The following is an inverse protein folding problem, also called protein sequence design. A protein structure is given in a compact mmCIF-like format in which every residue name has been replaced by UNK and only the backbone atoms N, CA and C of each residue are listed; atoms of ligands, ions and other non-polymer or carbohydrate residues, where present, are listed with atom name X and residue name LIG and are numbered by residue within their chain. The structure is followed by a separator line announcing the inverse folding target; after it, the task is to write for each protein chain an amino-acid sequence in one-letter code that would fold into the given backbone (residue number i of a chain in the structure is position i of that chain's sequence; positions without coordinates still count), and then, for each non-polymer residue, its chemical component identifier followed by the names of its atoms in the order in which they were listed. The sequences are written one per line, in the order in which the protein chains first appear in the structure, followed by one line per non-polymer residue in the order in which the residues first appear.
data_IF_481050303058
#
_entry.id   IF_481050303058
#
_cell.length_a   1.000
_cell.length_b   1.000
_cell.length_c   1.000
_cell.angle_alpha   90.00
_cell.angle_beta   90.00
_cell.angle_gamma   90.00
#
_symmetry.space_group_name_H-M   'P 1'
#
loop_
_entity.id
_entity.type
_entity.pdbx_description
1 polymer ?
#
# COMPACT_ATOMS: atom_id res chain seq x y z
N UNK A 1 -28.11 -63.31 24.14
CA UNK A 1 -28.08 -62.10 24.47
C UNK A 1 -27.64 -60.90 23.56
N UNK A 2 -27.85 -60.07 22.88
CA UNK A 2 -27.03 -59.08 22.03
C UNK A 2 -26.84 -58.13 22.75
N UNK A 3 -25.65 -57.47 22.40
CA UNK A 3 -25.71 -56.05 22.37
C UNK A 3 -24.49 -55.84 21.42
N UNK A 4 -24.64 -54.61 20.36
CA UNK A 4 -23.71 -54.12 19.10
C UNK A 4 -23.85 -52.77 19.93
N UNK A 5 -22.20 -52.45 20.11
CA UNK A 5 -22.41 -50.72 20.15
C UNK A 5 -21.36 -50.57 19.58
N UNK A 6 -21.80 -49.36 18.76
CA UNK A 6 -20.82 -48.71 18.01
C UNK A 6 -19.84 -48.00 18.16
N UNK A 7 -18.85 -47.85 17.25
CA UNK A 7 -17.64 -47.39 17.19
C UNK A 7 -17.66 -45.46 16.61
N UNK A 8 -18.07 -45.03 17.76
CA UNK A 8 -18.05 -43.51 17.22
C UNK A 8 -16.78 -43.00 16.84
N UNK A 9 -16.02 -42.65 15.65
CA UNK A 9 -15.33 -42.14 15.44
C UNK A 9 -15.63 -40.60 15.19
N UNK A 10 -15.52 -39.58 16.57
CA UNK A 10 -15.42 -38.53 16.38
C UNK A 10 -14.35 -37.60 15.43
N UNK A 11 -15.08 -37.59 14.37
CA UNK A 11 -13.70 -36.41 13.16
C UNK A 11 -13.56 -35.25 13.91
N UNK A 12 -12.23 -34.23 14.30
CA UNK A 12 -12.83 -33.09 14.42
C UNK A 12 -12.09 -32.18 13.17
N UNK A 13 -13.47 -31.87 12.28
CA UNK A 13 -13.71 -31.15 11.49
C UNK A 13 -12.77 -29.28 11.95
N UNK A 14 -11.21 -29.78 12.02
CA UNK A 14 -10.46 -27.78 11.56
C UNK A 14 -10.76 -27.53 10.75
N UNK A 15 -11.94 -26.14 10.72
CA UNK A 15 -12.20 -25.34 9.72
C UNK A 15 -10.81 -24.06 9.93
N UNK A 16 -9.99 -24.48 9.32
CA UNK A 16 -8.89 -23.22 8.60
C UNK A 16 -9.91 -22.16 8.12
N UNK A 17 -9.63 -21.31 8.73
CA UNK A 17 -9.93 -19.48 8.51
C UNK A 17 -9.38 -19.55 7.38
N UNK A 18 -9.76 -19.46 6.23
CA UNK A 18 -9.00 -18.46 5.12
C UNK A 18 -8.75 -17.32 5.78
N UNK A 19 -7.47 -16.71 5.63
CA UNK A 19 -7.30 -15.17 6.05
C UNK A 19 -7.56 -14.15 4.47
N UNK A 20 -8.22 -13.51 5.09
CA UNK A 20 -8.94 -13.28 3.68
C UNK A 20 -7.36 -12.58 2.40
N UNK A 21 -7.32 -12.52 2.09
CA UNK A 21 -5.56 -12.15 1.04
C UNK A 21 -5.69 -10.85 0.69
N UNK A 22 -4.70 -9.91 1.71
CA UNK A 22 -4.81 -8.59 1.77
C UNK A 22 -4.87 -7.96 0.17
N UNK A 23 -5.98 -7.45 -0.01
CA UNK A 23 -5.72 -6.08 -1.36
C UNK A 23 -4.86 -5.69 -1.46
N UNK A 24 -4.04 -5.73 -2.38
CA UNK A 24 -3.41 -4.89 -2.70
C UNK A 24 -2.66 -3.63 -3.12
N UNK A 25 -2.78 -2.23 -2.88
CA UNK A 25 -2.06 -1.29 -3.72
C UNK A 25 -0.71 -1.59 -4.13
N UNK A 26 -0.17 -1.47 -5.55
CA UNK A 26 0.91 -1.20 -6.36
C UNK A 26 1.00 0.41 -6.42
N UNK A 27 2.62 0.69 -5.85
CA UNK A 27 3.06 2.17 -6.43
C UNK A 27 4.22 1.74 -6.80
N UNK A 28 4.13 1.99 -8.12
CA UNK A 28 5.34 2.63 -9.50
C UNK A 28 6.48 3.72 -8.45
N UNK A 29 7.38 3.61 -7.67
CA UNK A 29 8.10 4.84 -7.80
C UNK A 29 9.58 4.82 -8.37
N UNK A 30 10.36 6.06 -8.65
CA UNK A 30 11.38 5.93 -9.28
C UNK A 30 11.84 7.54 -8.85
N UNK A 31 13.55 7.10 -8.94
CA UNK A 31 14.79 8.01 -8.62
C UNK A 31 14.46 9.43 -9.48
N UNK A 32 14.34 9.02 -10.77
CA UNK A 32 14.51 10.80 -11.86
C UNK A 32 13.06 10.51 -11.99
N UNK A 33 12.99 12.12 -12.36
CA UNK A 33 11.30 12.41 -13.06
C UNK A 33 11.56 11.70 -14.65
N UNK A 34 10.21 11.68 -15.60
CA UNK A 34 9.56 10.63 -16.30
C UNK A 34 10.10 9.48 -15.96
N UNK A 35 9.74 8.59 -15.15
CA UNK A 35 9.98 7.38 -14.63
C UNK A 35 11.37 6.93 -15.12
N UNK A 36 12.62 7.72 -14.65
CA UNK A 36 13.46 7.17 -14.96
C UNK A 36 14.49 6.90 -13.67
N UNK A 37 15.71 6.61 -13.91
CA UNK A 37 16.65 6.31 -12.39
C UNK A 37 16.27 4.91 -12.04
N UNK A 38 16.64 4.85 -11.07
CA UNK A 38 16.40 3.55 -10.56
C UNK A 38 14.67 3.58 -9.96
N UNK A 39 14.43 2.09 -10.03
CA UNK A 39 12.56 2.17 -9.80
C UNK A 39 11.99 0.85 -9.42
N UNK A 40 11.40 1.40 -8.33
CA UNK A 40 10.80 0.05 -7.76
C UNK A 40 9.57 -0.16 -7.46
N UNK A 41 8.48 -1.29 -6.97
CA UNK A 41 6.89 -1.33 -7.10
C UNK A 41 7.39 -1.62 -5.47
N UNK A 42 6.24 -0.74 -4.81
CA UNK A 42 6.05 -0.69 -3.66
C UNK A 42 5.09 -0.89 -3.24
N UNK A 43 4.30 -2.10 -1.89
CA UNK A 43 3.22 -2.46 -2.42
C UNK A 43 2.28 -2.23 -0.81
N UNK A 44 1.25 -1.92 -1.10
CA UNK A 44 1.07 -1.65 0.30
C UNK A 44 -0.46 -2.38 0.33
N UNK A 45 -0.53 -3.25 2.26
CA UNK A 45 -1.88 -3.14 1.92
C UNK A 45 -3.24 -2.69 2.24
N UNK A 46 -4.28 -2.57 1.51
CA UNK A 46 -5.55 -1.97 2.24
C UNK A 46 -6.14 -2.44 3.27
N UNK A 47 -6.31 -1.20 4.11
CA UNK A 47 -6.58 -1.57 5.31
C UNK A 47 -5.74 -1.85 6.47
N UNK A 48 -4.83 -1.80 5.91
CA UNK A 48 -3.41 -2.10 6.92
C UNK A 48 -3.66 -0.92 8.04
N UNK A 49 -3.30 0.17 7.66
CA UNK A 49 -3.67 1.69 8.68
C UNK A 49 -2.23 1.61 8.75
N UNK A 50 -1.08 0.76 8.22
CA UNK A 50 0.42 1.02 8.51
C UNK A 50 0.29 2.51 7.31
N UNK A 51 1.93 2.94 8.03
CA UNK A 51 2.51 4.09 6.69
C UNK A 51 3.76 3.11 6.25
N UNK A 52 3.50 3.24 5.13
CA UNK A 52 4.77 2.67 4.33
C UNK A 52 5.47 3.41 4.01
N UNK A 53 6.63 3.02 4.25
CA UNK A 53 8.20 4.06 4.16
C UNK A 53 8.77 4.34 3.03
N UNK A 54 9.14 5.23 2.61
CA UNK A 54 9.88 5.84 1.29
C UNK A 54 11.58 6.27 2.29
N UNK A 55 12.30 5.63 1.22
CA UNK A 55 13.44 6.60 1.26
C UNK A 55 13.69 8.09 1.29
N UNK A 56 12.77 8.81 0.35
CA UNK A 56 13.00 10.01 0.18
C UNK A 56 13.73 10.77 -1.25
N UNK A 57 14.05 9.64 -1.99
CA UNK A 57 14.23 10.00 -3.57
C UNK A 57 13.48 10.13 -4.66
N UNK A 58 11.90 9.61 -4.37
CA UNK A 58 11.13 9.83 -5.47
C UNK A 58 11.10 10.97 -6.24
N UNK A 59 11.43 10.48 -7.20
CA UNK A 59 10.99 12.36 -8.75
C UNK A 59 10.04 11.83 -9.42
N UNK A 60 9.45 10.45 -9.64
CA UNK A 60 8.30 9.77 -10.39
C UNK A 60 7.43 9.43 -9.76
N UNK A 61 6.20 8.89 -9.97
CA UNK A 61 5.09 8.12 -8.67
C UNK A 61 4.02 7.84 -8.98
N UNK A 62 3.53 6.73 -9.37
CA UNK A 62 2.11 6.32 -10.26
C UNK A 62 1.78 5.22 -9.39
N UNK A 63 0.85 5.16 -8.25
CA UNK A 63 -0.30 4.35 -8.12
C UNK A 63 -1.14 3.25 -9.19
N UNK A 64 -1.03 2.22 -9.27
CA UNK A 64 -1.92 1.33 -10.06
C UNK A 64 -3.48 2.03 -10.15
N UNK A 65 -3.85 1.63 -11.06
CA UNK A 65 -5.50 2.20 -11.27
C UNK A 65 -6.43 0.95 -10.87
N UNK A 66 -7.73 2.26 -10.36
CA UNK A 66 -8.41 1.97 -8.91
C UNK A 66 -7.55 1.89 -7.32
N UNK A 67 -6.44 2.80 -7.33
CA UNK A 67 -6.41 3.66 -5.98
C UNK A 67 -5.98 4.90 -5.96
N UNK A 68 -6.27 5.39 -4.67
CA UNK A 68 -6.28 7.04 -4.48
C UNK A 68 -4.63 6.60 -3.52
N UNK A 69 -3.53 6.88 -3.58
CA UNK A 69 -2.81 6.75 -2.39
C UNK A 69 -2.23 8.39 -1.94
N UNK A 70 -2.40 8.58 -0.52
CA UNK A 70 -1.65 9.92 0.05
C UNK A 70 -0.26 9.96 0.17
N UNK A 71 0.57 10.10 -0.17
CA UNK A 71 1.75 10.74 0.12
C UNK A 71 2.30 11.85 1.05
N UNK A 72 3.24 11.84 2.10
CA UNK A 72 3.45 12.46 2.94
C UNK A 72 4.94 12.80 3.33
N UNK A 73 4.99 13.89 3.80
CA UNK A 73 6.66 14.55 4.15
C UNK A 73 7.41 13.62 4.93
N UNK A 74 6.86 12.76 5.91
CA UNK A 74 7.50 11.97 7.00
C UNK A 74 6.64 10.40 6.70
N UNK A 75 7.49 9.81 7.40
CA UNK A 75 7.08 8.38 7.75
C UNK A 75 5.84 8.16 8.87
N UNK A 76 5.36 9.14 9.47
CA UNK A 76 4.11 8.93 9.85
C UNK A 76 2.60 8.51 9.47
N UNK A 77 2.61 9.42 8.18
CA UNK A 77 1.68 9.45 7.07
C UNK A 77 0.59 9.83 8.16
N UNK A 78 1.22 11.30 8.92
CA UNK A 78 0.53 12.13 9.99
C UNK A 78 0.31 13.37 8.97
N UNK A 79 -0.54 14.55 8.73
CA UNK A 79 -0.57 15.86 8.63
C UNK A 79 -0.35 16.95 9.80
N UNK A 80 0.93 17.14 9.43
CA UNK A 80 1.77 18.41 10.54
C UNK A 80 0.67 19.67 10.36
N UNK A 81 0.87 20.04 9.16
CA UNK A 81 0.39 21.05 8.64
C UNK A 81 -0.15 20.95 7.11
N UNK A 82 -1.20 21.82 6.07
CA UNK A 82 -1.82 21.33 5.28
C UNK A 82 -0.75 21.29 3.86
N UNK A 83 0.40 21.41 4.02
CA UNK A 83 1.66 21.29 3.20
C UNK A 83 2.28 19.92 2.79
N UNK A 84 1.61 19.32 4.21
CA UNK A 84 2.87 18.06 4.26
C UNK A 84 2.08 16.89 3.22
N UNK A 85 0.85 16.67 3.08
CA UNK A 85 0.54 15.77 2.24
C UNK A 85 0.07 16.17 0.70
N UNK A 86 0.11 15.70 -0.28
CA UNK A 86 -0.58 14.85 -1.44
C UNK A 86 -1.27 14.12 -1.80
N UNK A 87 -2.14 13.79 -2.76
CA UNK A 87 -2.80 12.56 -3.52
C UNK A 87 -2.98 12.35 -4.88
N UNK A 88 -2.09 11.05 -5.06
CA UNK A 88 -1.98 10.78 -6.32
C UNK A 88 -2.93 9.55 -7.21
N UNK A 89 -3.77 9.41 -8.33
CA UNK A 89 -4.28 8.17 -8.62
C UNK A 89 -3.25 7.97 -10.01
N UNK A 90 -3.56 7.00 -10.76
CA UNK A 90 -3.45 6.65 -12.09
C UNK A 90 -3.85 7.74 -13.00
N UNK A 91 -3.12 8.97 -13.70
CA UNK A 91 -1.57 7.96 -14.37
C UNK A 91 -0.36 8.86 -13.11
N UNK A 92 -0.41 8.96 -12.30
CA UNK A 92 0.41 9.56 -10.97
C UNK A 92 0.95 10.68 -11.26
N UNK A 93 1.98 11.23 -11.19
CA UNK A 93 3.07 12.61 -11.42
C UNK A 93 4.68 11.47 -12.07
N UNK A 94 4.59 11.86 -13.58
CA UNK A 94 5.80 11.73 -14.14
C UNK A 94 6.75 12.49 -13.29
N UNK A 95 6.97 13.40 -13.04
CA UNK A 95 7.21 14.84 -12.59
C UNK A 95 6.99 15.42 -11.33
N UNK A 96 8.14 15.51 -10.16
CA UNK A 96 7.08 15.59 -8.94
C UNK A 96 7.75 16.97 -8.58
N UNK A 97 8.82 17.63 -9.42
CA UNK A 97 9.24 18.75 -9.70
C UNK A 97 8.43 20.05 -9.76
N UNK A 98 7.07 19.24 -10.69
CA UNK A 98 6.03 20.27 -10.99
C UNK A 98 4.70 20.51 -10.14
N UNK A 99 4.98 19.07 -8.99
CA UNK A 99 4.05 19.29 -7.70
C UNK A 99 4.20 20.34 -6.83
N UNK A 100 2.94 20.80 -6.68
CA UNK A 100 2.96 22.23 -5.34
C UNK A 100 3.31 21.41 -4.19
N UNK A 101 4.21 22.29 -3.65
CA UNK A 101 4.69 21.92 -2.47
C UNK A 101 5.65 21.34 -2.49
N UNK A 102 6.90 21.11 -3.24
CA UNK A 102 8.52 20.93 -3.47
C UNK A 102 8.29 18.86 -3.20
N UNK A 103 7.83 18.68 -3.90
CA UNK A 103 7.41 16.91 -3.84
C UNK A 103 8.84 16.32 -4.51
N UNK A 104 10.08 16.78 -4.88
CA UNK A 104 10.97 15.91 -5.45
C UNK A 104 11.50 15.84 -4.59
N UNK A 105 11.93 14.44 -4.23
CA UNK A 105 12.91 13.87 -3.37
C UNK A 105 12.47 14.34 -1.94
N UNK A 106 11.04 14.03 -1.64
CA UNK A 106 9.93 14.63 -0.36
C UNK A 106 9.20 13.67 -0.09
N UNK A 107 8.64 12.89 -0.60
CA UNK A 107 8.04 11.82 0.07
C UNK A 107 8.63 10.80 0.48
N UNK A 108 8.53 10.41 2.07
CA UNK A 108 8.91 9.82 2.83
C UNK A 108 7.58 8.66 3.32
N UNK A 109 6.26 8.80 3.06
CA UNK A 109 5.60 7.75 3.61
C UNK A 109 4.40 7.50 2.29
N UNK A 110 3.91 6.78 2.85
CA UNK A 110 2.26 6.91 1.85
C UNK A 110 1.59 5.73 2.31
N UNK A 111 0.12 6.16 2.16
CA UNK A 111 -1.17 4.97 2.47
C UNK A 111 -2.00 5.26 1.13
N UNK A 112 -2.60 3.70 1.02
CA UNK A 112 -3.31 3.88 -0.23
C UNK A 112 -5.27 3.69 -0.10
N UNK A 113 -5.86 3.31 -0.31
CA UNK A 113 -7.27 3.61 -0.66
C UNK A 113 -7.91 3.12 -1.96
N UNK A 114 -8.98 2.39 -2.03
CA UNK A 114 -9.52 1.93 -3.07
C UNK A 114 -10.53 3.28 -3.79
N UNK A 115 -10.29 3.21 -4.69
CA UNK A 115 -10.97 4.67 -5.17
C UNK A 115 -12.45 3.36 -5.86
#
# INVERSE_FOLDING_TARGET
MLIPMILTLFALLTTALARPTADLANVYVCEDVNWGGKCVNVLYAIGSGDCVSLDGTASSVRPDKGFSCTFYKNGSCRTFDGSASFKLQDPGSADLTKEAGGWNDAARGFQCFRV
#
